data_IF_837433476883
#
_entry.id   IF_837433476883
#
_cell.length_a   1.000
_cell.length_b   1.000
_cell.length_c   1.000
_cell.angle_alpha   90.00
_cell.angle_beta   90.00
_cell.angle_gamma   90.00
#
_symmetry.space_group_name_H-M   'P 1'
#
loop_
_entity.id
_entity.type
_entity.pdbx_description
1 polymer ?
#
# COMPACT_ATOMS: atom_id res chain seq x y z
N UNK A 1 62.87 2.60 17.42
CA UNK A 1 62.83 2.89 16.05
C UNK A 1 60.95 3.00 16.47
N UNK A 2 60.53 4.15 15.71
CA UNK A 2 59.54 5.62 15.83
C UNK A 2 59.45 4.75 14.10
N UNK A 3 58.17 4.81 13.69
CA UNK A 3 57.50 5.37 12.43
C UNK A 3 55.71 4.66 12.78
N UNK A 4 54.54 5.04 12.52
CA UNK A 4 53.91 5.87 13.16
C UNK A 4 52.29 6.09 13.08
N UNK A 5 51.34 6.70 13.80
CA UNK A 5 49.77 7.07 13.60
C UNK A 5 49.35 7.16 12.01
N UNK A 6 47.99 6.71 12.76
CA UNK A 6 46.68 6.85 11.72
C UNK A 6 45.54 6.35 12.45
N UNK A 7 44.60 6.98 13.18
CA UNK A 7 44.17 8.38 12.63
C UNK A 7 42.33 6.62 12.04
N UNK A 8 41.63 6.27 13.36
CA UNK A 8 40.48 7.65 13.75
C UNK A 8 39.60 6.58 14.57
N UNK A 9 39.29 7.09 15.99
CA UNK A 9 37.84 7.70 16.15
C UNK A 9 36.38 7.41 15.79
N UNK A 10 35.45 7.35 16.69
CA UNK A 10 34.34 6.84 16.82
C UNK A 10 33.81 5.79 17.20
N UNK A 11 33.47 5.68 18.68
CA UNK A 11 31.94 5.96 19.85
C UNK A 11 30.81 6.15 18.57
N UNK A 12 30.06 5.31 18.49
CA UNK A 12 28.39 5.25 18.49
C UNK A 12 28.12 3.75 19.39
N UNK A 13 27.30 4.36 19.90
CA UNK A 13 25.99 4.37 20.90
C UNK A 13 25.52 2.68 21.00
N UNK A 14 25.41 2.07 21.73
CA UNK A 14 24.12 2.26 22.89
C UNK A 14 22.99 2.98 22.11
N UNK A 15 21.78 1.69 21.30
CA UNK A 15 20.42 1.59 21.21
C UNK A 15 20.01 0.67 20.91
N UNK A 16 19.67 -0.22 21.34
CA UNK A 16 18.47 -0.17 22.17
C UNK A 16 17.51 -1.36 21.96
N UNK A 17 17.28 -2.40 22.74
CA UNK A 17 16.04 -3.15 23.45
C UNK A 17 16.22 -4.10 22.27
N UNK A 18 16.63 -5.65 23.06
CA UNK A 18 15.69 -6.38 23.60
C UNK A 18 14.07 -6.85 22.60
N UNK A 19 14.73 -7.70 22.26
CA UNK A 19 13.86 -8.72 22.12
C UNK A 19 12.61 -8.28 22.82
N UNK A 20 11.48 -7.86 22.28
CA UNK A 20 9.88 -8.48 22.42
C UNK A 20 9.51 -9.44 21.35
N UNK A 21 9.05 -10.78 22.55
CA UNK A 21 8.90 -11.91 22.00
C UNK A 21 7.79 -11.60 20.64
N UNK A 22 8.22 -11.99 19.52
CA UNK A 22 7.40 -11.92 18.59
C UNK A 22 8.53 -12.08 16.64
N UNK A 23 8.53 -13.49 16.68
CA UNK A 23 9.06 -14.10 15.39
C UNK A 23 10.81 -13.00 14.97
N UNK A 24 10.24 -12.06 15.30
CA UNK A 24 11.10 -10.78 14.35
C UNK A 24 10.64 -10.44 13.45
N UNK A 25 9.18 -10.43 13.06
CA UNK A 25 8.55 -10.09 12.12
C UNK A 25 8.23 -8.60 12.56
N UNK A 26 7.92 -7.08 11.56
CA UNK A 26 7.76 -6.12 11.45
C UNK A 26 5.93 -6.66 11.66
N UNK A 27 5.74 -5.67 13.05
CA UNK A 27 3.86 -5.38 13.16
C UNK A 27 2.89 -5.18 12.28
N UNK A 28 3.34 -4.58 11.49
CA UNK A 28 2.46 -4.45 9.83
C UNK A 28 2.28 -6.27 8.92
N UNK A 29 3.41 -6.74 9.08
CA UNK A 29 3.15 -7.96 8.35
C UNK A 29 2.08 -8.93 8.53
N UNK A 30 1.04 -8.93 9.53
CA UNK A 30 -0.08 -9.96 9.77
C UNK A 30 -1.00 -9.20 9.30
N UNK A 31 -1.12 -7.69 9.89
CA UNK A 31 -2.57 -6.76 8.83
C UNK A 31 -2.19 -6.90 7.17
N UNK A 32 -0.70 -6.54 6.95
CA UNK A 32 -0.83 -6.91 5.17
C UNK A 32 -1.13 -8.20 4.78
N UNK A 33 -0.98 -9.44 6.09
CA UNK A 33 -1.07 -10.78 5.13
C UNK A 33 -2.91 -10.91 4.49
N UNK A 34 -3.37 -10.20 5.51
CA UNK A 34 -4.71 -10.19 5.60
C UNK A 34 -5.56 -8.90 4.67
N UNK A 35 -4.91 -8.08 4.46
CA UNK A 35 -5.46 -7.04 3.56
C UNK A 35 -5.23 -7.40 1.88
N UNK A 36 -4.10 -8.14 1.78
CA UNK A 36 -3.13 -8.49 0.32
C UNK A 36 -4.39 -9.09 -0.38
N UNK A 37 -5.25 -10.23 0.21
CA UNK A 37 -6.15 -11.14 -0.41
C UNK A 37 -7.04 -10.60 -1.59
N UNK A 38 -7.39 -9.15 -0.88
CA UNK A 38 -8.03 -8.21 -1.32
C UNK A 38 -9.36 -8.94 -1.88
N UNK A 39 -9.96 -10.12 -0.66
CA UNK A 39 -11.29 -10.66 -1.01
C UNK A 39 -12.34 -10.44 -0.81
N UNK A 40 -12.33 -9.05 0.13
CA UNK A 40 -13.59 -8.69 1.18
C UNK A 40 -14.18 -7.52 -0.53
N UNK A 41 -12.95 -6.29 -1.01
CA UNK A 41 -13.06 -6.00 -2.41
C UNK A 41 -13.28 -6.19 -3.31
N UNK A 42 -12.98 -7.50 -3.87
CA UNK A 42 -13.34 -8.54 -4.63
C UNK A 42 -14.39 -9.02 -5.10
N UNK A 43 -14.92 -9.84 -3.91
CA UNK A 43 -16.52 -10.48 -3.26
C UNK A 43 -17.51 -8.97 -3.67
N UNK A 44 -17.50 -8.05 -2.60
CA UNK A 44 -18.43 -6.84 -2.52
C UNK A 44 -18.41 -6.52 -4.29
N UNK A 45 -17.52 -6.32 -5.03
CA UNK A 45 -17.23 -5.50 -6.21
C UNK A 45 -18.37 -6.98 -7.19
N UNK A 46 -18.13 -7.86 -7.28
CA UNK A 46 -18.66 -8.92 -7.63
C UNK A 46 -20.22 -9.33 -7.19
N UNK A 47 -20.60 -9.57 -6.13
CA UNK A 47 -21.76 -9.19 -5.39
C UNK A 47 -22.97 -7.99 -6.41
N UNK A 48 -21.97 -6.82 -6.54
CA UNK A 48 -22.96 -5.59 -7.19
C UNK A 48 -22.83 -4.59 -5.84
N UNK A 49 -21.93 -4.91 -4.72
CA UNK A 49 -22.45 -3.95 -3.81
C UNK A 49 -21.20 -3.28 -3.26
N UNK A 50 -21.41 -1.89 -4.00
CA UNK A 50 -20.31 -0.78 -4.24
C UNK A 50 -19.96 -0.39 -2.85
N UNK A 51 -21.16 -0.36 -1.97
CA UNK A 51 -21.10 0.84 -0.34
C UNK A 51 -19.99 -0.11 0.30
N UNK A 52 -20.39 -1.77 0.21
CA UNK A 52 -19.63 -2.66 0.90
C UNK A 52 -18.12 -2.72 0.21
N UNK A 53 -17.72 -2.72 -0.97
CA UNK A 53 -16.90 -2.29 -1.66
C UNK A 53 -15.90 -0.92 -1.17
N UNK A 54 -16.66 -0.10 -0.78
CA UNK A 54 -16.03 1.05 -0.78
C UNK A 54 -15.66 1.14 0.83
N UNK A 55 -16.19 0.21 1.70
CA UNK A 55 -16.22 0.13 3.00
C UNK A 55 -14.45 -0.28 3.79
N UNK A 56 -14.76 -1.53 2.11
CA UNK A 56 -13.33 -2.33 2.46
C UNK A 56 -12.30 -1.67 1.82
N UNK A 57 -11.99 -0.38 0.98
CA UNK A 57 -11.03 0.44 0.20
C UNK A 57 -10.31 1.74 1.49
N UNK A 58 -11.78 1.48 2.16
CA UNK A 58 -11.06 2.41 3.42
C UNK A 58 -10.43 1.95 4.22
N UNK A 59 -10.72 0.68 4.87
CA UNK A 59 -9.85 -0.38 5.60
C UNK A 59 -8.63 -0.26 5.22
N UNK A 60 -8.62 -0.61 3.82
CA UNK A 60 -7.24 -0.62 2.97
C UNK A 60 -6.38 0.23 3.24
N UNK A 61 -6.77 1.95 3.27
CA UNK A 61 -6.63 3.18 3.41
C UNK A 61 -6.01 3.74 4.49
N UNK A 62 -6.83 2.67 5.70
CA UNK A 62 -6.29 3.36 6.96
C UNK A 62 -5.21 2.20 7.08
N UNK A 63 -5.37 1.01 6.81
CA UNK A 63 -3.77 0.23 6.72
C UNK A 63 -2.66 0.65 6.33
N UNK A 64 -2.83 1.17 4.60
CA UNK A 64 -1.71 1.79 4.13
C UNK A 64 -1.10 2.85 5.10
N UNK A 65 -2.11 3.68 6.14
CA UNK A 65 -1.15 4.80 7.07
C UNK A 65 -0.71 4.79 7.95
N UNK A 66 -0.79 3.27 8.49
CA UNK A 66 -0.03 2.36 9.37
C UNK A 66 1.21 1.70 8.77
N UNK A 67 1.36 1.78 7.71
CA UNK A 67 2.59 1.19 7.07
C UNK A 67 3.96 2.27 7.27
N UNK A 68 4.94 1.12 7.49
CA UNK A 68 6.43 1.66 7.42
C UNK A 68 6.85 2.82 6.50
N UNK A 69 7.74 3.98 6.74
CA UNK A 69 7.83 4.97 6.21
C UNK A 69 7.98 4.86 4.73
N UNK A 70 9.05 3.26 4.89
CA UNK A 70 9.69 3.08 3.11
C UNK A 70 8.44 2.76 2.28
N UNK A 71 7.50 2.35 2.32
CA UNK A 71 6.52 1.91 1.51
C UNK A 71 5.26 2.43 1.73
N UNK A 72 4.99 3.43 2.97
CA UNK A 72 3.56 4.03 3.01
C UNK A 72 2.77 5.28 2.14
N UNK A 73 3.87 5.89 1.29
CA UNK A 73 3.69 6.83 0.30
C UNK A 73 2.97 5.68 -0.79
N UNK A 74 3.76 4.56 -1.56
CA UNK A 74 3.65 3.57 -2.23
C UNK A 74 2.01 2.42 -2.00
N UNK A 75 1.80 2.74 -0.61
CA UNK A 75 0.19 1.86 -0.43
C UNK A 75 -0.54 2.62 -0.02
N UNK A 76 -0.31 3.80 0.33
CA UNK A 76 -1.22 5.32 0.18
C UNK A 76 -2.09 4.90 -1.02
N UNK A 77 -0.64 5.57 -2.11
CA UNK A 77 -1.44 5.49 -3.37
C UNK A 77 -1.81 4.47 -4.11
N UNK A 78 -1.71 2.95 -3.79
CA UNK A 78 -2.86 1.78 -4.22
C UNK A 78 -3.92 1.76 -3.61
N UNK A 79 -3.99 2.14 -2.27
CA UNK A 79 -5.35 2.38 -2.09
C UNK A 79 -6.13 3.71 -2.39
N UNK A 80 -5.34 4.89 -2.42
CA UNK A 80 -6.53 5.96 -2.85
C UNK A 80 -6.72 5.34 -4.32
N UNK A 81 -6.12 4.62 -5.61
CA UNK A 81 -6.65 4.40 -6.60
C UNK A 81 -7.25 3.26 -6.78
N UNK A 82 -7.89 2.70 -5.61
CA UNK A 82 -8.67 1.20 -5.44
C UNK A 82 -10.03 2.07 -5.06
N UNK A 83 -9.45 3.21 -4.08
CA UNK A 83 -11.26 3.68 -4.08
C UNK A 83 -11.54 5.17 -4.82
N UNK A 84 -10.60 5.13 -6.16
CA UNK A 84 -11.31 6.09 -7.07
C UNK A 84 -11.84 4.58 -8.28
N UNK A 85 -11.32 3.85 -8.12
CA UNK A 85 -11.84 2.60 -8.96
C UNK A 85 -13.19 2.31 -8.38
N UNK A 86 -13.81 2.50 -7.37
CA UNK A 86 -14.74 1.75 -7.09
C UNK A 86 -15.64 3.42 -6.91
N UNK A 87 -15.35 4.54 -6.79
CA UNK A 87 -15.73 5.77 -7.08
C UNK A 87 -16.42 5.66 -9.01
N UNK A 88 -15.38 5.03 -9.51
CA UNK A 88 -16.04 5.43 -10.65
C UNK A 88 -17.00 4.47 -11.66
N UNK A 89 -16.64 3.49 -10.56
CA UNK A 89 -17.71 2.50 -11.16
C UNK A 89 -19.24 2.73 -9.90
N UNK A 90 -19.11 3.34 -8.94
CA UNK A 90 -20.28 3.80 -8.20
C UNK A 90 -21.28 4.99 -9.20
N UNK A 91 -20.25 5.52 -9.66
CA UNK A 91 -20.76 7.07 -10.72
C UNK A 91 -20.80 6.39 -12.25
N UNK A 92 -20.81 5.45 -12.69
CA UNK A 92 -21.04 4.85 -13.92
C UNK A 92 -22.44 5.57 -14.23
N UNK A 93 -23.49 4.66 -14.06
CA UNK A 93 -24.71 5.51 -14.26
C UNK A 93 -25.18 6.51 -13.92
N UNK A 94 -25.04 7.47 -13.04
CA UNK A 94 -25.17 8.64 -12.93
C UNK A 94 -24.69 9.93 -13.92
N UNK A 95 -23.31 9.59 -13.33
CA UNK A 95 -22.34 10.54 -14.53
C UNK A 95 -21.77 10.10 -16.04
N UNK A 96 -21.97 8.79 -16.16
CA UNK A 96 -22.11 8.49 -17.47
C UNK A 96 -23.38 8.49 -18.47
N UNK A 97 -24.14 8.85 -17.80
CA UNK A 97 -25.55 9.11 -18.66
C UNK A 97 -25.70 10.95 -18.68
N UNK A 98 -25.30 11.32 -17.70
CA UNK A 98 -25.48 13.20 -17.29
C UNK A 98 -24.36 14.04 -18.05
N UNK A 99 -23.33 13.63 -17.80
CA UNK A 99 -21.99 14.44 -18.88
C UNK A 99 -20.71 12.98 -18.76
N UNK A 100 -21.30 12.39 -20.29
CA UNK A 100 -20.29 11.60 -20.88
C UNK A 100 -18.94 11.57 -20.98
N UNK A 101 -18.52 13.22 -20.88
CA UNK A 101 -17.38 13.79 -21.62
C UNK A 101 -16.64 13.81 -20.52
N UNK A 102 -17.35 14.44 -19.37
CA UNK A 102 -16.81 14.42 -18.03
C UNK A 102 -16.29 12.74 -17.29
N UNK A 103 -17.17 11.56 -17.58
CA UNK A 103 -17.17 10.57 -17.30
C UNK A 103 -15.99 9.99 -18.15
N UNK A 104 -15.80 10.25 -19.26
CA UNK A 104 -14.78 9.57 -20.02
C UNK A 104 -13.23 10.01 -20.05
N UNK A 105 -13.12 11.48 -19.42
CA UNK A 105 -11.94 12.03 -18.72
C UNK A 105 -11.68 11.31 -17.71
N UNK A 106 -12.30 10.89 -16.69
CA UNK A 106 -12.46 10.36 -15.12
C UNK A 106 -11.54 9.10 -15.72
N UNK A 107 -11.97 8.22 -16.27
CA UNK A 107 -11.25 6.75 -17.30
C UNK A 107 -10.28 6.91 -17.16
N UNK A 108 -10.13 7.78 -18.12
CA UNK A 108 -8.75 7.96 -19.04
C UNK A 108 -7.45 8.30 -17.51
N UNK A 109 -7.86 9.24 -17.27
CA UNK A 109 -7.33 9.87 -15.93
C UNK A 109 -6.63 8.69 -15.20
N UNK A 110 -7.57 8.11 -14.47
CA UNK A 110 -7.38 6.57 -14.00
C UNK A 110 -6.94 5.36 -14.36
N UNK A 111 -6.96 5.31 -15.77
CA UNK A 111 -6.12 4.24 -16.87
C UNK A 111 -4.50 4.69 -16.50
N UNK A 112 -4.21 5.98 -16.69
CA UNK A 112 -3.16 6.00 -16.43
C UNK A 112 -2.42 5.98 -14.90
N UNK A 113 -3.22 6.37 -14.03
CA UNK A 113 -2.71 6.23 -12.47
C UNK A 113 -2.50 4.80 -12.74
N UNK A 114 -3.44 3.75 -13.08
CA UNK A 114 -3.25 2.08 -13.11
C UNK A 114 -2.04 2.01 -13.68
N UNK A 115 -1.57 2.48 -14.34
CA UNK A 115 -0.38 2.09 -15.03
C UNK A 115 1.21 2.69 -13.83
N UNK A 116 0.48 3.29 -13.61
CA UNK A 116 2.05 3.55 -12.12
C UNK A 116 1.70 2.56 -10.92
N UNK A 117 0.70 1.97 -10.76
CA UNK A 117 -0.10 1.65 -9.59
C UNK A 117 1.27 -0.37 -9.68
N UNK A 118 1.67 -0.63 -11.13
CA UNK A 118 2.04 -1.96 -10.81
C UNK A 118 3.24 -1.67 -10.66
N UNK A 119 4.48 -0.60 -10.49
CA UNK A 119 5.63 -0.17 -9.79
C UNK A 119 5.59 0.20 -8.51
N UNK A 120 4.21 0.52 -8.27
CA UNK A 120 3.78 0.92 -6.58
C UNK A 120 3.83 -0.56 -5.42
N UNK A 121 3.16 -1.34 -6.60
CA UNK A 121 2.49 -2.48 -6.03
C UNK A 121 3.89 -3.67 -5.77
N UNK A 122 5.08 -3.74 -7.36
CA UNK A 122 5.82 -4.38 -7.02
C UNK A 122 6.84 -3.74 -5.71
N UNK A 123 7.43 -2.78 -5.71
CA UNK A 123 7.90 -2.17 -3.98
C UNK A 123 7.36 -2.57 -3.02
N UNK A 124 6.00 -2.50 -2.67
CA UNK A 124 4.80 -3.59 -1.56
C UNK A 124 5.42 -5.00 -1.61
N UNK A 125 5.35 -5.45 -2.81
CA UNK A 125 5.20 -6.97 -2.92
C UNK A 125 7.04 -7.18 -2.15
N UNK A 126 7.85 -6.63 -2.81
CA UNK A 126 9.77 -6.93 -2.64
C UNK A 126 9.82 -6.49 -1.03
N UNK A 127 9.02 -5.47 -0.23
CA UNK A 127 9.56 -5.30 0.66
C UNK A 127 8.29 -6.13 1.93
N UNK A 128 7.11 -6.67 1.10
CA UNK A 128 6.72 -8.13 1.87
C UNK A 128 7.55 -9.26 1.66
N UNK A 129 8.27 -9.71 0.62
CA UNK A 129 8.96 -10.41 0.49
C UNK A 129 10.01 -10.36 2.08
N UNK A 130 11.04 -9.24 1.73
CA UNK A 130 12.42 -9.06 2.16
C UNK A 130 11.68 -9.24 3.89
N UNK A 131 11.03 -8.23 4.54
CA UNK A 131 10.89 -8.09 5.54
C UNK A 131 9.35 -8.60 6.25
N UNK A 132 8.37 -9.38 5.67
CA UNK A 132 7.61 -10.22 6.08
C UNK A 132 7.32 -11.63 5.24
N UNK A 133 8.23 -12.14 4.54
CA UNK A 133 8.76 -13.30 4.05
C UNK A 133 7.06 -13.72 3.32
N UNK A 134 6.43 -12.76 2.96
CA UNK A 134 5.58 -12.97 2.39
C UNK A 134 5.05 -12.76 0.95
N UNK A 135 4.77 -13.62 -0.12
CA UNK A 135 4.67 -13.44 -1.47
C UNK A 135 2.80 -12.83 -1.87
N UNK A 136 3.27 -11.62 -2.20
CA UNK A 136 1.54 -10.77 -2.63
C UNK A 136 1.25 -11.23 -4.24
#
# INVERSE_FOLDING_TARGET
>A
MRIPFGALLALVALSGLLAACGDGQPAFCTPLSQAADLGGISAALRAGDIAEAGDEAIQLRELASEAPPEIRADFEEVADSIIEIIDLVASEGEDGQSDPSRFERRREELNTRLGQIDNRSQRISVWATEQCGLEL
#
